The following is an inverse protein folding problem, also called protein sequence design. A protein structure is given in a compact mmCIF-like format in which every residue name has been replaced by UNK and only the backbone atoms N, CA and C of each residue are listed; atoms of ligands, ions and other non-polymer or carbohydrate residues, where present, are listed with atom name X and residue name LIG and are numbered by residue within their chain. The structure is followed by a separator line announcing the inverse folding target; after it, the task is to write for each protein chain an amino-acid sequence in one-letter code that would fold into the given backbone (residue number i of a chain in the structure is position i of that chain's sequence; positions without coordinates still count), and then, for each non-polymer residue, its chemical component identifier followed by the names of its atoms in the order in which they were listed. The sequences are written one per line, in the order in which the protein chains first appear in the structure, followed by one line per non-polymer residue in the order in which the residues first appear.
data_IF_503856018873
#
_entry.id   IF_503856018873
#
_cell.length_a   1.000
_cell.length_b   1.000
_cell.length_c   1.000
_cell.angle_alpha   90.00
_cell.angle_beta   90.00
_cell.angle_gamma   90.00
#
_symmetry.space_group_name_H-M   'P 1'
#
loop_
_entity.id
_entity.type
_entity.pdbx_description
1 polymer ?
#
# COMPACT_ATOMS: atom_id res chain seq x y z
N UNK A 1 -40.34 -43.24 -8.35
CA UNK A 1 -39.25 -41.99 -7.50
C UNK A 1 -39.32 -41.90 -8.85
N UNK A 2 -40.09 -40.54 -8.22
CA UNK A 2 -40.26 -39.37 -9.61
C UNK A 2 -39.08 -37.65 -9.54
N UNK A 3 -38.45 -37.67 -10.37
CA UNK A 3 -37.86 -36.28 -10.35
C UNK A 3 -38.68 -35.10 -10.75
N UNK A 4 -38.05 -34.14 -9.54
CA UNK A 4 -38.79 -32.70 -9.99
C UNK A 4 -37.82 -32.06 -10.53
N UNK A 5 -37.96 -31.20 -11.20
CA UNK A 5 -37.16 -29.89 -12.53
C UNK A 5 -36.91 -28.86 -11.00
N UNK A 6 -35.48 -28.63 -11.17
CA UNK A 6 -34.72 -27.27 -10.32
C UNK A 6 -35.14 -26.57 -11.47
N UNK A 7 -35.48 -25.44 -10.53
CA UNK A 7 -35.99 -23.71 -11.20
C UNK A 7 -34.93 -23.07 -11.21
N UNK A 8 -34.26 -22.65 -11.90
CA UNK A 8 -32.98 -21.57 -12.18
C UNK A 8 -33.37 -20.73 -12.25
N UNK A 9 -33.46 -19.80 -11.27
CA UNK A 9 -33.34 -17.95 -10.92
C UNK A 9 -32.60 -17.38 -11.32
N UNK A 10 -32.19 -16.53 -12.88
CA UNK A 10 -31.20 -15.83 -12.74
C UNK A 10 -31.08 -14.54 -12.09
N UNK A 11 -29.31 -14.68 -11.37
CA UNK A 11 -28.98 -14.04 -11.04
C UNK A 11 -28.83 -12.59 -11.45
N UNK A 12 -29.74 -11.41 -11.46
CA UNK A 12 -29.40 -10.25 -11.51
C UNK A 12 -28.20 -9.42 -10.83
N UNK A 13 -27.00 -9.64 -11.30
CA UNK A 13 -26.12 -8.53 -10.46
C UNK A 13 -26.68 -7.04 -11.18
N UNK A 14 -26.48 -6.48 -10.03
CA UNK A 14 -26.51 -5.13 -10.52
C UNK A 14 -25.66 -3.77 -10.21
N UNK A 15 -24.76 -4.07 -10.81
CA UNK A 15 -23.26 -4.10 -10.65
C UNK A 15 -23.24 -2.14 -11.29
N UNK A 16 -24.25 -1.31 -10.19
CA UNK A 16 -23.92 0.21 -10.29
C UNK A 16 -22.90 0.76 -10.27
N UNK A 17 -22.58 1.31 -11.46
CA UNK A 17 -21.34 2.20 -11.69
C UNK A 17 -21.14 3.42 -11.28
N UNK A 18 -21.21 3.48 -9.86
CA UNK A 18 -20.80 4.94 -9.18
C UNK A 18 -19.88 5.61 -9.47
N UNK A 19 -19.78 6.06 -10.46
CA UNK A 19 -18.18 7.42 -10.85
C UNK A 19 -18.17 7.56 -8.64
N UNK A 20 -17.66 7.29 -7.74
CA UNK A 20 -17.56 7.86 -6.77
C UNK A 20 -16.77 9.36 -6.74
N UNK A 21 -16.78 10.46 -6.28
CA UNK A 21 -15.77 11.62 -6.51
C UNK A 21 -14.30 11.18 -6.12
N UNK A 22 -13.28 11.68 -6.96
CA UNK A 22 -11.88 11.69 -6.66
C UNK A 22 -10.96 12.71 -7.12
N UNK A 23 -9.84 12.66 -6.10
CA UNK A 23 -9.02 13.88 -6.35
C UNK A 23 -7.50 12.94 -6.86
N UNK A 24 -6.69 13.65 -7.72
CA UNK A 24 -5.11 13.21 -7.57
C UNK A 24 -4.19 13.35 -6.36
N UNK A 25 -3.83 11.68 -6.34
CA UNK A 25 -3.13 11.29 -5.12
C UNK A 25 -1.64 11.55 -5.80
N UNK A 26 -0.59 12.32 -5.01
CA UNK A 26 0.42 11.36 -5.46
C UNK A 26 1.42 10.79 -4.30
N UNK A 27 1.99 9.93 -4.94
CA UNK A 27 2.35 8.33 -4.35
C UNK A 27 3.87 8.59 -4.50
N UNK A 28 4.54 8.75 -2.92
CA UNK A 28 6.18 8.66 -3.08
C UNK A 28 7.01 7.62 -2.41
N UNK A 29 7.57 6.81 -3.35
CA UNK A 29 7.99 5.57 -2.39
C UNK A 29 9.66 5.77 -2.25
N UNK A 30 9.63 5.45 -1.04
CA UNK A 30 11.34 5.39 -0.31
C UNK A 30 11.63 3.95 -0.03
N UNK A 31 12.71 3.95 -0.99
CA UNK A 31 13.21 2.24 -0.37
C UNK A 31 14.13 2.64 0.42
N UNK A 32 14.88 2.12 0.59
CA UNK A 32 16.29 2.24 2.13
C UNK A 32 17.01 0.98 1.79
N UNK A 33 18.23 0.89 1.49
CA UNK A 33 18.95 -0.08 1.28
C UNK A 33 20.26 0.37 1.27
N UNK A 34 20.77 -0.34 2.95
CA UNK A 34 22.29 -0.27 2.69
C UNK A 34 22.82 1.23 3.45
N UNK A 35 21.99 2.30 3.68
CA UNK A 35 21.67 3.78 3.46
C UNK A 35 21.61 4.59 2.42
N UNK A 36 21.63 3.84 1.17
CA UNK A 36 21.04 4.48 0.40
C UNK A 36 19.58 4.68 -0.10
N UNK A 37 18.90 5.71 -0.28
CA UNK A 37 17.66 5.96 -0.74
C UNK A 37 17.59 6.44 -1.83
N UNK A 38 16.53 5.00 -2.52
CA UNK A 38 15.80 5.37 -3.76
C UNK A 38 14.45 5.80 -3.75
N UNK A 39 14.22 6.52 -4.55
CA UNK A 39 12.69 7.28 -4.56
C UNK A 39 12.16 7.37 -5.96
N UNK A 40 11.11 6.70 -5.59
CA UNK A 40 9.73 6.47 -7.02
C UNK A 40 8.56 7.30 -6.47
N UNK A 41 8.46 7.74 -7.98
CA UNK A 41 7.21 8.84 -7.90
C UNK A 41 6.01 8.28 -9.05
N UNK A 42 4.99 7.96 -8.16
CA UNK A 42 3.57 7.72 -8.86
C UNK A 42 2.47 8.30 -8.69
N UNK A 43 1.56 8.12 -9.60
CA UNK A 43 0.41 9.10 -9.25
C UNK A 43 -0.93 8.58 -9.47
N UNK A 44 -1.83 8.54 -8.81
CA UNK A 44 -3.11 8.09 -7.91
C UNK A 44 -4.36 8.39 -8.30
N UNK A 45 -5.45 7.98 -7.74
CA UNK A 45 -6.60 8.55 -7.56
C UNK A 45 -6.97 8.07 -6.06
N UNK A 46 -7.38 9.09 -5.15
CA UNK A 46 -8.08 8.98 -3.86
C UNK A 46 -9.75 9.28 -3.82
N UNK A 47 -10.22 8.43 -3.17
CA UNK A 47 -11.87 9.11 -2.63
C UNK A 47 -11.51 10.46 -2.04
N UNK A 48 -12.90 10.86 -2.29
CA UNK A 48 -12.48 12.66 -1.75
C UNK A 48 -13.03 12.07 -0.12
N UNK A 49 -14.08 11.27 0.10
CA UNK A 49 -14.27 11.10 1.58
C UNK A 49 -12.78 10.68 2.06
N UNK A 50 -12.07 10.38 1.76
CA UNK A 50 -10.61 10.05 2.82
C UNK A 50 -9.60 11.32 2.71
N UNK A 51 -10.44 12.06 2.15
CA UNK A 51 -9.72 13.65 2.13
C UNK A 51 -10.16 14.57 3.01
N UNK A 52 -9.65 14.39 4.20
CA UNK A 52 -10.17 15.29 5.46
C UNK A 52 -9.38 15.29 6.70
N UNK A 53 -9.53 16.30 7.64
CA UNK A 53 -8.59 16.16 8.89
C UNK A 53 -8.87 14.99 9.43
N UNK A 54 -9.72 14.22 9.87
CA UNK A 54 -9.83 13.02 10.52
C UNK A 54 -10.63 11.68 9.35
N UNK A 55 -9.63 11.79 8.50
CA UNK A 55 -10.48 10.46 7.67
C UNK A 55 -10.95 9.32 8.41
N UNK A 56 -11.83 8.40 8.06
CA UNK A 56 -12.00 7.40 8.79
C UNK A 56 -11.03 6.03 8.89
N UNK A 57 -10.41 5.35 10.17
CA UNK A 57 -9.71 4.55 10.17
C UNK A 57 -9.55 3.78 9.40
N UNK A 58 -10.32 2.91 9.04
CA UNK A 58 -10.94 1.30 8.25
C UNK A 58 -10.75 1.91 7.15
N UNK A 59 -11.58 2.37 6.22
CA UNK A 59 -11.25 3.00 4.81
C UNK A 59 -10.42 3.51 4.44
N UNK A 60 -9.20 4.12 5.43
CA UNK A 60 -7.80 4.91 5.01
C UNK A 60 -7.03 3.56 4.83
N UNK A 61 -6.57 2.50 5.77
CA UNK A 61 -6.02 1.78 5.73
C UNK A 61 -6.21 1.13 4.50
N UNK A 62 -7.29 0.44 4.42
CA UNK A 62 -7.97 -0.30 3.49
C UNK A 62 -7.25 -0.01 2.04
N UNK A 63 -7.31 1.36 1.56
CA UNK A 63 -6.56 2.36 0.64
C UNK A 63 -5.50 2.62 0.61
N UNK A 64 -4.93 2.55 1.85
CA UNK A 64 -3.39 2.41 1.74
C UNK A 64 -2.60 1.00 1.48
N UNK A 65 -3.36 -0.27 1.90
CA UNK A 65 -3.11 -1.94 1.88
C UNK A 65 -2.93 -1.66 0.00
N UNK A 66 -4.39 -1.24 -0.59
CA UNK A 66 -4.69 -1.42 -1.90
C UNK A 66 -3.95 -0.51 -3.11
N UNK A 67 -3.17 0.22 -1.87
CA UNK A 67 -2.14 1.25 -3.18
C UNK A 67 -0.89 0.50 -3.25
N UNK A 68 -0.56 -0.11 -1.79
CA UNK A 68 0.59 -0.65 -1.76
C UNK A 68 0.82 -2.12 -2.58
N UNK A 69 -0.30 -2.38 -2.48
CA UNK A 69 -0.62 -4.18 -3.81
C UNK A 69 -0.49 -3.58 -4.99
N UNK A 70 -1.30 -2.90 -5.34
CA UNK A 70 -0.88 -2.11 -6.58
C UNK A 70 0.39 -2.27 -7.12
N UNK A 71 1.58 -1.44 -6.73
CA UNK A 71 2.60 -0.76 -6.86
C UNK A 71 3.91 -1.83 -6.13
N UNK A 72 3.65 -2.58 -4.95
CA UNK A 72 4.90 -3.83 -4.73
C UNK A 72 5.50 -4.37 -5.75
N UNK A 73 4.66 -5.07 -6.72
CA UNK A 73 5.23 -5.66 -7.86
C UNK A 73 5.70 -5.16 -8.42
N UNK A 74 5.89 -3.69 -8.86
CA UNK A 74 6.12 -2.62 -10.28
C UNK A 74 7.88 -2.56 -9.46
N UNK A 75 7.80 -2.19 -8.05
CA UNK A 75 8.89 -2.03 -7.09
C UNK A 75 9.83 -2.69 -7.30
N UNK A 76 9.37 -3.94 -6.84
CA UNK A 76 10.32 -5.23 -6.78
C UNK A 76 11.14 -5.46 -8.34
N UNK A 77 10.26 -5.29 -9.45
CA UNK A 77 10.57 -5.33 -10.97
C UNK A 77 11.35 -4.33 -11.55
N UNK A 78 11.18 -3.22 -10.44
CA UNK A 78 12.32 -2.14 -10.78
C UNK A 78 14.10 -2.33 -10.84
N UNK A 79 14.45 -3.16 -9.70
CA UNK A 79 15.58 -3.89 -9.87
C UNK A 79 15.95 -4.75 -9.16
N UNK A 80 17.49 -5.10 -9.05
CA UNK A 80 17.50 -6.48 -8.02
C UNK A 80 17.29 -6.12 -6.85
N UNK A 81 16.37 -5.81 -5.81
CA UNK A 81 16.80 -5.74 -4.34
C UNK A 81 17.53 -6.32 -3.26
N UNK A 82 18.51 -6.05 -2.67
CA UNK A 82 18.98 -6.77 -1.49
C UNK A 82 18.86 -6.53 -0.49
N UNK A 83 18.32 -7.55 0.68
CA UNK A 83 17.57 -7.02 2.07
C UNK A 83 18.42 -6.13 3.00
N UNK A 84 17.54 -5.24 3.30
CA UNK A 84 18.10 -4.29 4.16
C UNK A 84 19.27 -4.52 5.44
N UNK A 85 18.74 -5.81 5.91
CA UNK A 85 19.92 -6.46 6.95
C UNK A 85 21.06 -7.55 6.78
N UNK A 86 20.73 -8.16 5.82
CA UNK A 86 21.51 -9.26 5.50
C UNK A 86 22.36 -9.41 4.59
N UNK A 87 22.30 -8.70 3.28
CA UNK A 87 23.09 -8.60 1.71
C UNK A 87 22.79 -9.94 0.94
N UNK A 88 21.65 -10.73 1.34
CA UNK A 88 21.07 -11.56 0.53
C UNK A 88 19.62 -10.99 -0.89
N UNK A 89 19.94 -11.50 -1.45
CA UNK A 89 18.81 -11.57 -2.64
C UNK A 89 17.03 -11.20 -1.74
N UNK A 90 16.58 -9.73 -2.20
CA UNK A 90 15.25 -10.10 -1.40
C UNK A 90 13.95 -10.35 -2.26
N UNK A 91 13.23 -10.74 -1.75
CA UNK A 91 12.12 -11.59 -2.23
C UNK A 91 10.40 -10.90 -1.98
N UNK A 92 10.42 -9.85 -1.20
CA UNK A 92 9.26 -8.58 -0.91
C UNK A 92 9.66 -7.47 -0.18
N UNK A 93 8.64 -6.75 0.00
CA UNK A 93 9.30 -5.38 0.64
C UNK A 93 7.85 -5.14 1.80
N UNK A 94 8.91 -4.25 2.86
CA UNK A 94 8.34 -4.00 4.07
C UNK A 94 7.84 -2.59 3.69
N UNK A 95 6.63 -2.35 3.49
CA UNK A 95 5.50 -1.13 3.86
C UNK A 95 5.18 -0.28 4.76
N UNK A 96 5.66 0.66 4.89
CA UNK A 96 4.83 1.47 6.00
C UNK A 96 5.12 2.95 5.40
N UNK A 97 3.23 3.08 5.21
CA UNK A 97 3.06 4.35 4.58
C UNK A 97 2.36 5.19 5.48
N UNK A 98 2.91 6.49 5.25
CA UNK A 98 2.27 7.61 5.73
C UNK A 98 1.29 8.26 4.81
N UNK A 99 0.39 8.55 5.14
CA UNK A 99 -0.55 9.42 4.89
C UNK A 99 -1.07 10.69 4.86
N UNK A 100 -1.08 11.82 4.39
CA UNK A 100 -1.47 13.15 4.25
C UNK A 100 -2.32 13.65 2.96
N UNK A 101 -3.64 12.56 3.32
CA UNK A 101 -4.83 12.88 2.73
C UNK A 101 -5.56 14.46 2.84
N UNK A 102 -5.30 14.75 3.84
CA UNK A 102 -5.87 16.01 4.42
C UNK A 102 -5.42 17.13 3.48
N UNK A 103 -4.53 17.35 2.90
CA UNK A 103 -3.95 18.02 1.97
C UNK A 103 -4.37 18.88 0.86
N UNK A 104 -4.20 19.82 0.30
CA UNK A 104 -4.84 20.69 -1.00
C UNK A 104 -4.50 19.82 -1.77
N UNK A 105 -3.09 19.23 -2.03
CA UNK A 105 -2.13 17.82 -2.49
C UNK A 105 -2.55 16.65 -2.25
N UNK A 106 -3.50 15.43 -2.11
CA UNK A 106 -3.32 14.88 -1.35
C UNK A 106 -1.83 13.94 -1.47
N UNK A 107 -1.54 13.30 -0.65
CA UNK A 107 -0.17 12.60 -0.73
C UNK A 107 0.08 11.39 0.10
N UNK A 108 0.38 10.02 -0.47
CA UNK A 108 1.21 8.97 0.37
C UNK A 108 2.48 8.55 0.42
N UNK A 109 3.28 8.89 1.52
CA UNK A 109 4.76 8.58 1.56
C UNK A 109 4.90 7.41 1.90
N UNK A 110 5.22 6.43 1.27
CA UNK A 110 6.01 5.10 1.38
C UNK A 110 7.14 4.08 1.54
N UNK A 111 7.45 4.20 2.96
CA UNK A 111 9.01 3.32 3.41
C UNK A 111 8.76 1.95 3.30
N UNK A 112 9.80 1.74 2.12
CA UNK A 112 10.05 0.59 1.83
C UNK A 112 11.14 0.07 2.03
N UNK A 113 11.41 -1.20 2.81
CA UNK A 113 12.36 -1.90 2.92
C UNK A 113 12.25 -3.26 2.36
N UNK A 114 13.76 -3.37 1.66
CA UNK A 114 13.63 -5.05 0.79
C UNK A 114 13.87 -6.44 1.85
N UNK A 115 13.56 -7.18 1.97
CA UNK A 115 13.72 -8.25 2.83
C UNK A 115 14.21 -9.23 2.13
N UNK A 116 14.54 -10.24 2.78
CA UNK A 116 15.36 -11.55 2.33
C UNK A 116 14.20 -12.72 2.19
N UNK A 117 13.36 -12.78 3.34
CA UNK A 117 12.06 -13.98 3.64
C UNK A 117 10.96 -13.34 3.96
N UNK A 118 10.10 -13.10 3.18
CA UNK A 118 8.73 -12.99 4.26
C UNK A 118 8.25 -13.63 5.08
N UNK A 119 7.93 -12.74 6.50
CA UNK A 119 7.87 -13.05 7.64
C UNK A 119 8.79 -13.49 8.47
N UNK A 120 10.11 -13.45 7.97
CA UNK A 120 11.37 -13.92 8.57
C UNK A 120 11.86 -12.78 9.78
N UNK A 121 13.15 -12.94 10.08
CA UNK A 121 13.86 -11.97 11.33
C UNK A 121 14.05 -10.63 10.60
N UNK A 122 14.39 -11.16 9.26
CA UNK A 122 14.62 -9.55 8.85
C UNK A 122 13.62 -9.27 8.30
N UNK A 123 12.37 -9.42 8.13
CA UNK A 123 10.71 -8.46 8.31
C UNK A 123 10.82 -8.25 9.60
N UNK A 124 10.35 -9.09 10.78
CA UNK A 124 9.70 -8.55 11.81
C UNK A 124 11.14 -7.58 12.37
N UNK A 125 12.14 -7.52 11.95
CA UNK A 125 13.21 -6.39 12.26
C UNK A 125 12.75 -5.30 11.68
N UNK A 126 12.81 -4.73 10.48
CA UNK A 126 12.47 -4.34 9.43
C UNK A 126 11.16 -3.02 9.88
N UNK A 127 9.77 -4.40 10.33
CA UNK A 127 8.28 -3.13 11.02
C UNK A 127 9.01 -2.92 12.34
N UNK A 128 9.84 -3.44 13.09
CA UNK A 128 10.09 -2.56 14.47
C UNK A 128 10.80 -1.41 14.38
N UNK A 129 11.66 -1.32 13.39
CA UNK A 129 12.80 -0.53 12.71
C UNK A 129 12.00 1.07 12.37
N UNK A 130 11.11 0.27 11.60
CA UNK A 130 10.44 1.51 10.58
C UNK A 130 9.50 2.20 11.78
N UNK A 131 8.77 1.18 12.32
CA UNK A 131 7.85 1.98 14.10
C UNK A 131 8.55 3.04 14.75
N UNK A 132 9.86 3.05 14.68
CA UNK A 132 10.60 3.37 15.53
C UNK A 132 10.79 4.88 14.75
N UNK A 133 11.11 5.24 13.65
CA UNK A 133 11.69 6.27 12.74
C UNK A 133 10.40 6.75 12.30
N UNK A 134 9.24 6.20 12.26
CA UNK A 134 8.18 6.93 12.15
C UNK A 134 7.89 7.33 13.48
N UNK A 135 7.91 7.15 14.72
CA UNK A 135 7.96 7.94 15.70
C UNK A 135 8.27 9.46 16.00
N UNK A 136 9.61 9.06 15.09
CA UNK A 136 10.51 10.50 15.27
C UNK A 136 10.03 11.62 14.34
N UNK A 137 9.56 11.05 12.69
CA UNK A 137 9.30 11.68 11.74
C UNK A 137 7.80 12.50 11.25
N UNK A 138 6.96 11.85 12.82
CA UNK A 138 6.00 12.42 12.42
C UNK A 138 5.39 14.21 12.61
N UNK A 139 6.28 14.69 12.52
CA UNK A 139 6.03 16.50 12.84
C UNK A 139 5.99 16.93 11.55
N UNK A 140 5.41 16.46 10.19
CA UNK A 140 5.09 17.50 9.25
C UNK A 140 3.87 18.14 9.26
#
# INVERSE_FOLDING_TARGET
MSLEPVSSTPAKDSGSNTNRPTRPLRYEIKVFVNNSLTGLVKYDQVPIALCSMHPPEVPTKMFLVQLVKKYDREIMDHQAWVCWNCSSPAVGMVHTPASYLHLEEPEVIDYAQPVCINGGPCDVEARKVMAEKMKSWGSR
#
